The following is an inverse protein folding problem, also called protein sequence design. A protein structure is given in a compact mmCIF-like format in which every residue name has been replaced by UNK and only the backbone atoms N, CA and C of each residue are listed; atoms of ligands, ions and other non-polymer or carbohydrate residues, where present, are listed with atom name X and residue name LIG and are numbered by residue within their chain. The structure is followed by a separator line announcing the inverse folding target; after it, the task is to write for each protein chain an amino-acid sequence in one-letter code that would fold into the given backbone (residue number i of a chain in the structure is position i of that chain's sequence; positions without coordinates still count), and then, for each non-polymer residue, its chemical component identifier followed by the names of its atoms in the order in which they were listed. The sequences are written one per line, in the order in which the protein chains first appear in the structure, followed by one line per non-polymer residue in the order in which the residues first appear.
data_IF_778430786564
#
_entry.id   IF_778430786564
#
_cell.length_a   1.000
_cell.length_b   1.000
_cell.length_c   1.000
_cell.angle_alpha   90.00
_cell.angle_beta   90.00
_cell.angle_gamma   90.00
#
_symmetry.space_group_name_H-M   'P 1'
#
loop_
_entity.id
_entity.type
_entity.pdbx_description
1 polymer ?
#
# COMPACT_ATOMS: atom_id res chain seq x y z
N UNK A 1 24.32 15.99 -20.32
CA UNK A 1 23.85 15.88 -18.69
C UNK A 1 22.78 15.73 -18.82
N UNK A 2 22.10 14.73 -19.29
CA UNK A 2 20.57 14.78 -18.92
C UNK A 2 20.63 14.07 -17.24
N UNK A 3 20.22 14.85 -16.42
CA UNK A 3 19.74 14.47 -14.78
C UNK A 3 18.84 13.30 -14.69
N UNK A 4 18.35 12.64 -15.76
CA UNK A 4 17.10 11.77 -15.20
C UNK A 4 17.75 11.16 -16.75
N UNK A 5 17.86 9.76 -16.41
CA UNK A 5 18.25 8.62 -17.44
C UNK A 5 17.42 7.05 -17.37
N UNK A 6 16.50 6.79 -18.02
CA UNK A 6 16.03 5.75 -18.14
C UNK A 6 16.57 4.62 -17.40
N UNK A 7 17.36 4.45 -16.96
CA UNK A 7 18.34 3.30 -16.31
C UNK A 7 17.16 3.85 -14.79
N UNK A 8 17.51 4.98 -14.10
CA UNK A 8 17.19 5.20 -13.22
C UNK A 8 15.25 5.66 -12.94
N UNK A 9 14.80 5.65 -13.74
CA UNK A 9 13.05 5.27 -13.53
C UNK A 9 13.22 4.04 -13.45
N UNK A 10 14.08 3.00 -14.08
CA UNK A 10 13.26 1.92 -14.13
C UNK A 10 13.82 0.88 -12.99
N UNK A 11 14.87 1.88 -12.11
CA UNK A 11 15.31 1.56 -10.96
C UNK A 11 14.00 1.81 -9.97
N UNK A 12 13.89 2.82 -10.09
CA UNK A 12 13.17 3.99 -8.66
C UNK A 12 11.62 3.39 -9.35
N UNK A 13 10.88 2.98 -10.47
CA UNK A 13 9.67 2.84 -11.02
C UNK A 13 9.40 1.30 -10.26
N UNK A 14 10.15 0.37 -11.30
CA UNK A 14 9.93 -0.99 -11.20
C UNK A 14 10.15 -1.73 -10.14
N UNK A 15 11.76 -1.68 -9.12
CA UNK A 15 11.87 -2.17 -7.60
C UNK A 15 11.21 -1.24 -6.67
N UNK A 16 11.71 -0.06 -6.21
CA UNK A 16 11.00 0.61 -4.81
C UNK A 16 9.57 0.61 -5.05
N UNK A 17 9.30 1.25 -5.94
CA UNK A 17 7.99 1.62 -6.58
C UNK A 17 6.95 0.09 -6.48
N UNK A 18 7.22 -0.82 -7.45
CA UNK A 18 6.27 -2.21 -7.04
C UNK A 18 6.53 -2.98 -5.51
N UNK A 19 7.61 -2.46 -4.51
CA UNK A 19 7.91 -2.85 -3.52
C UNK A 19 6.77 -2.55 -2.36
N UNK A 20 6.70 -1.07 -2.62
CA UNK A 20 5.86 -0.47 -1.80
C UNK A 20 4.56 -0.97 -2.00
N UNK A 21 4.45 -1.03 -3.42
CA UNK A 21 2.87 -1.56 -3.93
C UNK A 21 2.22 -2.79 -3.34
N UNK A 22 3.36 -3.62 -3.52
CA UNK A 22 3.05 -5.64 -2.70
C UNK A 22 2.85 -5.12 -1.25
N UNK A 23 3.59 -4.42 -0.48
CA UNK A 23 3.06 -4.22 1.25
C UNK A 23 1.55 -3.70 1.37
N UNK A 24 1.78 -2.56 0.50
CA UNK A 24 0.35 -1.68 0.58
C UNK A 24 -0.72 -2.42 0.33
N UNK A 25 -0.98 -3.11 -0.74
CA UNK A 25 -2.09 -4.22 -0.91
C UNK A 25 -2.12 -5.24 -0.17
N UNK A 26 -0.96 -5.52 0.71
CA UNK A 26 -1.11 -6.91 1.70
C UNK A 26 -1.82 -6.48 2.68
N UNK A 27 -1.56 -4.87 3.15
CA UNK A 27 -1.90 -4.43 4.01
C UNK A 27 -3.68 -4.36 4.15
N UNK A 28 -4.07 -3.84 3.27
CA UNK A 28 -5.44 -3.92 2.39
C UNK A 28 -6.31 -5.36 2.49
N UNK A 29 -5.84 -6.01 1.88
CA UNK A 29 -6.76 -7.72 2.38
C UNK A 29 -6.16 -7.69 3.64
N UNK A 30 -5.72 -7.66 3.98
CA UNK A 30 -4.94 -8.23 5.98
C UNK A 30 -6.12 -6.95 6.43
N UNK A 31 -6.78 -5.91 6.11
CA UNK A 31 -7.76 -5.21 6.74
C UNK A 31 -8.73 -5.77 6.00
N UNK A 32 -8.88 -5.79 5.15
CA UNK A 32 -10.48 -6.76 4.75
C UNK A 32 -10.79 -7.99 5.38
N UNK A 33 -9.91 -8.97 5.82
CA UNK A 33 -10.17 -10.35 5.85
C UNK A 33 -10.28 -9.93 7.97
N UNK A 34 -9.62 -9.43 8.51
CA UNK A 34 -9.94 -8.94 9.92
C UNK A 34 -11.51 -8.67 10.39
N UNK A 35 -11.78 -7.42 9.16
CA UNK A 35 -13.08 -6.89 9.43
C UNK A 35 -14.27 -7.23 9.06
N UNK A 36 -14.13 -8.36 8.28
CA UNK A 36 -14.95 -8.84 7.26
C UNK A 36 -15.13 -10.52 7.63
N UNK A 37 -14.36 -10.91 7.30
CA UNK A 37 -13.54 -12.62 7.55
C UNK A 37 -13.33 -13.11 6.29
N UNK A 38 -13.65 -12.04 5.41
CA UNK A 38 -13.71 -12.46 4.15
C UNK A 38 -12.09 -13.26 3.58
N UNK A 39 -11.86 -13.91 3.13
CA UNK A 39 -10.69 -14.28 2.86
C UNK A 39 -9.96 -13.65 1.09
N UNK A 40 -8.24 -13.34 1.03
CA UNK A 40 -8.09 -12.74 -0.03
C UNK A 40 -8.43 -13.84 -1.59
N UNK A 41 -8.47 -15.38 -1.15
CA UNK A 41 -9.25 -16.13 -2.29
C UNK A 41 -10.53 -15.80 -3.13
N UNK A 42 -11.64 -15.47 -2.29
CA UNK A 42 -13.03 -14.71 -2.59
C UNK A 42 -12.74 -13.17 -3.26
N UNK A 43 -11.74 -12.45 -2.99
CA UNK A 43 -11.51 -11.35 -3.54
C UNK A 43 -10.65 -11.52 -4.52
N UNK A 44 -10.21 -11.98 -5.07
CA UNK A 44 -9.31 -12.55 -6.17
C UNK A 44 -10.19 -12.76 -7.26
N UNK A 45 -10.12 -11.41 -8.14
CA UNK A 45 -10.87 -11.88 -9.47
C UNK A 45 -12.50 -11.86 -9.27
N UNK A 46 -13.11 -11.41 -7.78
CA UNK A 46 -14.81 -11.03 -8.03
C UNK A 46 -14.59 -9.14 -8.48
N UNK A 47 -14.98 -8.98 -9.75
CA UNK A 47 -15.70 -7.91 -9.78
C UNK A 47 -16.83 -6.90 -9.89
N UNK A 48 -17.86 -6.23 -9.57
CA UNK A 48 -18.95 -6.06 -9.34
C UNK A 48 -19.47 -6.30 -7.95
N UNK A 49 -20.77 -6.47 -8.09
CA UNK A 49 -21.39 -6.48 -6.94
C UNK A 49 -20.99 -7.69 -6.10
N UNK A 50 -20.32 -8.12 -5.28
CA UNK A 50 -19.94 -9.64 -5.06
C UNK A 50 -21.59 -10.06 -4.30
N UNK A 51 -21.90 -11.05 -4.44
CA UNK A 51 -23.20 -11.95 -3.71
C UNK A 51 -22.76 -12.61 -2.76
N UNK A 52 -21.87 -12.09 -2.12
CA UNK A 52 -21.55 -12.17 -0.40
C UNK A 52 -22.34 -12.98 0.54
N UNK A 53 -23.66 -12.17 0.52
CA UNK A 53 -24.74 -13.02 0.92
C UNK A 53 -25.08 -14.13 1.10
N UNK A 54 -24.44 -15.01 0.02
CA UNK A 54 -24.74 -16.72 -0.34
C UNK A 54 -23.84 -16.93 0.72
N UNK A 55 -22.57 -16.53 0.90
CA UNK A 55 -21.73 -17.65 1.06
C UNK A 55 -20.84 -16.86 3.15
N UNK A 56 -21.32 -15.56 2.78
CA UNK A 56 -21.26 -14.70 4.70
C UNK A 56 -22.61 -14.29 4.87
N UNK A 57 -23.57 -14.48 5.71
CA UNK A 57 -24.62 -14.03 5.43
C UNK A 57 -24.60 -12.58 6.31
N UNK A 58 -23.66 -12.40 7.11
CA UNK A 58 -23.74 -11.57 8.09
C UNK A 58 -23.11 -10.19 7.45
N UNK A 59 -23.00 -10.46 6.18
CA UNK A 59 -22.41 -9.22 5.33
C UNK A 59 -22.93 -8.36 4.24
N UNK A 60 -23.12 -7.37 4.64
CA UNK A 60 -24.56 -6.81 3.39
C UNK A 60 -23.28 -5.97 2.56
N UNK A 61 -23.95 -6.61 1.73
CA UNK A 61 -23.00 -5.95 0.04
C UNK A 61 -22.90 -4.57 0.23
N UNK A 62 -23.87 -4.03 0.38
CA UNK A 62 -23.96 -2.58 0.20
C UNK A 62 -22.54 -1.98 1.07
N UNK A 63 -22.90 -2.24 2.35
CA UNK A 63 -21.55 -1.70 3.22
C UNK A 63 -20.25 -1.98 3.14
N UNK A 64 -20.04 -3.58 2.46
CA UNK A 64 -18.95 -3.73 2.50
C UNK A 64 -17.99 -3.37 1.07
N UNK A 65 -18.90 -2.84 0.56
CA UNK A 65 -18.70 -1.60 -1.08
C UNK A 65 -18.19 -0.23 -0.48
N UNK A 66 -19.26 0.16 0.08
CA UNK A 66 -19.15 1.45 0.56
C UNK A 66 -18.20 1.81 1.83
N UNK A 67 -18.62 0.79 2.66
CA UNK A 67 -17.55 1.26 3.95
C UNK A 67 -16.44 0.11 4.33
N UNK A 68 -16.58 -1.06 3.80
CA UNK A 68 -15.11 -1.49 4.34
C UNK A 68 -14.19 -1.44 3.05
N UNK A 69 -14.43 -1.49 2.06
CA UNK A 69 -13.52 -1.20 0.76
C UNK A 69 -13.01 0.44 1.15
N UNK A 70 -13.50 1.28 1.22
CA UNK A 70 -13.68 2.92 1.17
C UNK A 70 -12.37 2.49 2.52
N UNK A 71 -12.67 2.11 3.60
CA UNK A 71 -11.59 2.10 4.80
C UNK A 71 -10.32 1.59 4.10
N UNK A 72 -10.35 0.60 3.18
CA UNK A 72 -9.23 -0.74 3.23
C UNK A 72 -8.65 0.51 2.08
N UNK A 73 -8.54 1.42 0.77
CA UNK A 73 -8.47 2.43 0.28
C UNK A 73 -7.42 3.44 0.97
N UNK A 74 -8.00 3.61 2.46
CA UNK A 74 -7.37 4.91 3.15
C UNK A 74 -6.46 3.86 4.31
N UNK A 75 -6.22 2.65 4.40
CA UNK A 75 -5.26 1.62 5.06
C UNK A 75 -4.02 1.50 3.87
N UNK A 76 -4.31 1.62 2.67
CA UNK A 76 -2.93 1.21 1.53
C UNK A 76 -3.05 3.00 1.80
N UNK A 77 -3.14 4.60 1.25
CA UNK A 77 -3.27 5.56 1.33
C UNK A 77 -2.33 5.98 2.56
N UNK A 78 -2.53 5.22 3.63
CA UNK A 78 -1.79 5.60 4.97
C UNK A 78 -0.40 4.42 5.20
N UNK A 79 -0.30 2.90 4.51
CA UNK A 79 0.36 2.61 4.27
C UNK A 79 1.86 3.29 3.69
N UNK A 80 1.46 3.50 2.31
CA UNK A 80 2.86 4.57 1.08
C UNK A 80 2.85 5.12 2.45
N UNK A 81 1.63 6.37 2.77
CA UNK A 81 2.58 7.50 3.17
C UNK A 81 4.00 6.89 4.22
N UNK A 82 3.49 6.37 5.35
CA UNK A 82 4.59 5.94 6.24
C UNK A 82 5.70 5.13 5.66
N UNK A 83 5.57 4.01 4.71
CA UNK A 83 6.31 3.65 4.26
C UNK A 83 7.55 4.64 3.17
N UNK A 84 7.14 5.85 2.37
CA UNK A 84 7.72 6.75 2.13
C UNK A 84 9.20 7.48 3.00
N UNK A 85 8.74 7.29 4.08
CA UNK A 85 9.63 7.21 5.66
C UNK A 85 9.85 9.17 5.79
N UNK A 86 9.41 10.18 4.78
CA UNK A 86 9.79 10.71 4.44
C UNK A 86 8.99 11.95 3.39
N UNK A 87 8.07 12.66 4.66
CA UNK A 87 7.93 14.28 5.06
C UNK A 87 6.44 14.08 6.01
N UNK A 88 7.49 15.07 7.17
CA UNK A 88 6.09 15.60 8.24
C UNK A 88 4.58 15.54 7.75
N UNK A 89 5.17 16.76 6.41
CA UNK A 89 4.16 17.28 5.91
C UNK A 89 3.04 16.19 5.36
N UNK A 90 3.45 14.87 4.49
CA UNK A 90 2.78 13.85 3.52
C UNK A 90 2.05 12.92 5.07
N UNK A 91 2.48 13.30 6.26
CA UNK A 91 2.17 12.54 7.26
C UNK A 91 0.78 13.61 7.90
N UNK A 92 1.04 14.56 7.95
CA UNK A 92 -0.28 15.92 8.12
C UNK A 92 -0.98 15.65 7.46
N UNK A 93 -1.05 15.84 5.60
CA UNK A 93 -1.64 15.48 5.09
C UNK A 93 -2.52 14.05 5.27
N UNK A 94 -2.14 12.97 5.25
CA UNK A 94 -3.12 11.84 5.75
C UNK A 94 -3.37 11.76 6.77
N UNK A 95 -3.69 12.11 7.79
CA UNK A 95 -3.98 12.52 8.92
C UNK A 95 -5.54 13.71 8.51
N UNK A 96 -5.19 14.28 7.44
CA UNK A 96 -6.27 15.57 7.36
C UNK A 96 -7.32 15.08 6.34
N UNK A 97 -6.65 13.70 5.35
CA UNK A 97 -7.65 13.29 4.54
C UNK A 97 -8.35 12.09 5.34
N UNK A 98 -7.69 11.63 6.62
CA UNK A 98 -8.65 10.43 6.99
C UNK A 98 -9.40 10.60 8.10
N UNK A 99 -9.22 11.74 8.84
CA UNK A 99 -9.73 12.12 10.23
C UNK A 99 -11.03 13.14 9.73
N UNK A 100 -11.12 13.97 8.92
CA UNK A 100 -11.97 15.19 8.41
C UNK A 100 -13.09 14.63 8.35
N UNK A 101 -14.46 14.84 8.83
CA UNK A 101 -15.60 14.06 8.18
C UNK A 101 -16.20 15.13 7.02
N UNK A 102 -15.84 16.22 6.69
CA UNK A 102 -16.22 16.59 5.40
C UNK A 102 -15.37 16.45 4.08
N UNK A 103 -14.08 15.82 4.65
CA UNK A 103 -13.09 15.43 3.08
C UNK A 103 -13.77 14.09 2.97
N UNK A 104 -14.18 13.21 4.24
CA UNK A 104 -13.90 11.64 4.05
C UNK A 104 -15.81 11.62 2.76
N UNK A 105 -16.61 12.48 3.22
CA UNK A 105 -17.65 12.52 2.32
C UNK A 105 -17.37 12.80 0.93
N UNK A 106 -16.55 13.72 1.02
CA UNK A 106 -15.79 14.39 -0.95
C UNK A 106 -15.17 12.94 -1.51
N UNK A 107 -13.97 12.48 -0.64
CA UNK A 107 -12.82 11.60 -1.33
C UNK A 107 -13.66 10.20 -0.78
N UNK A 108 -14.64 10.38 -0.40
CA UNK A 108 -15.20 8.62 -0.13
C UNK A 108 -13.93 7.80 1.03
N UNK A 109 -13.99 8.57 1.65
CA UNK A 109 -12.46 7.77 2.67
C UNK A 109 -13.32 8.12 4.33
N UNK A 110 -12.66 6.81 4.82
CA UNK A 110 -13.25 6.52 6.06
C UNK A 110 -11.89 6.12 7.55
N UNK A 111 -12.03 6.85 8.43
CA UNK A 111 -11.16 7.13 9.55
C UNK A 111 -10.35 5.78 10.15
N UNK A 112 -9.31 5.56 9.78
CA UNK A 112 -8.29 4.27 9.79
C UNK A 112 -8.29 3.98 11.17
N UNK A 113 -8.42 2.21 11.83
CA UNK A 113 -8.34 2.03 12.61
C UNK A 113 -6.57 2.23 12.93
N UNK A 114 -6.74 2.57 14.61
CA UNK A 114 -4.73 2.95 14.92
C UNK A 114 -4.00 1.55 14.65
N UNK A 115 -4.40 0.59 14.71
CA UNK A 115 -3.64 -0.48 14.35
C UNK A 115 -2.57 -0.33 13.19
N UNK A 116 -3.48 0.03 12.18
CA UNK A 116 -3.52 -0.31 10.55
C UNK A 116 -2.32 1.40 10.71
N UNK A 117 -2.37 2.41 11.42
CA UNK A 117 -1.17 3.30 11.27
C UNK A 117 0.09 2.48 12.00
N UNK A 118 0.23 1.36 12.98
CA UNK A 118 1.47 0.93 13.12
C UNK A 118 1.79 0.03 12.51
N UNK A 119 1.34 -0.79 11.65
CA UNK A 119 1.18 -2.56 11.15
C UNK A 119 2.02 -1.97 9.54
N UNK A 120 2.61 -0.48 9.26
CA UNK A 120 3.14 -0.49 8.31
C UNK A 120 4.53 -0.13 8.19
N UNK A 121 4.75 0.37 9.53
CA UNK A 121 6.53 0.59 10.27
C UNK A 121 7.13 -0.48 10.35
N UNK A 122 6.85 -1.85 10.31
CA UNK A 122 7.92 -3.25 9.99
C UNK A 122 8.20 -3.43 8.43
N UNK A 123 6.71 -2.93 7.79
CA UNK A 123 6.77 -3.25 6.16
C UNK A 123 8.20 -1.90 5.61
N UNK A 124 7.69 -0.68 5.93
CA UNK A 124 8.51 0.53 5.84
C UNK A 124 10.56 0.11 6.16
N UNK A 125 10.78 -0.66 7.21
CA UNK A 125 11.50 -1.11 8.03
C UNK A 125 12.19 -2.53 6.46
N UNK A 126 11.49 -3.19 5.91
CA UNK A 126 11.68 -4.35 5.26
C UNK A 126 12.25 -3.86 3.59
N UNK A 127 11.23 -2.41 3.56
CA UNK A 127 11.86 -1.63 1.94
C UNK A 127 12.71 -1.00 2.82
N UNK A 128 13.39 -0.25 3.65
CA UNK A 128 14.81 0.00 4.07
C UNK A 128 15.46 -0.94 3.80
N UNK A 129 15.60 -1.92 4.62
CA UNK A 129 16.83 -2.82 4.42
C UNK A 129 16.68 -3.57 2.83
N UNK A 130 15.79 -3.47 1.97
CA UNK A 130 15.63 -3.60 0.89
C UNK A 130 16.26 -3.05 -0.86
N UNK A 131 16.35 -1.60 0.12
CA UNK A 131 17.53 -1.00 -0.60
C UNK A 131 18.85 -0.82 -0.31
N UNK A 132 18.83 -1.26 1.26
CA UNK A 132 20.29 -1.09 1.52
C UNK A 132 21.32 -2.78 0.95
N UNK A 133 20.14 -3.37 0.85
CA UNK A 133 20.25 -4.77 0.42
C UNK A 133 20.80 -4.75 -1.17
N UNK A 134 19.87 -3.90 -1.86
CA UNK A 134 20.09 -3.68 -3.21
C UNK A 134 21.58 -2.94 -3.47
N UNK A 135 21.97 -1.64 -2.31
CA UNK A 135 23.25 -0.78 -2.66
C UNK A 135 24.23 -1.69 -1.90
N UNK A 136 24.23 -3.33 -1.41
CA UNK A 136 25.17 -4.29 -1.06
C UNK A 136 25.38 -4.99 -1.68
N UNK A 137 24.52 -5.55 -3.12
CA UNK A 137 24.38 -6.30 -4.14
C UNK A 137 25.39 -5.64 -5.42
N UNK A 138 24.99 -4.51 -5.34
CA UNK A 138 26.03 -2.75 -6.48
C UNK A 138 27.36 -2.96 -6.34
N UNK A 139 27.25 -2.94 -5.12
CA UNK A 139 28.69 -3.11 -4.43
C UNK A 139 29.67 -4.16 -4.79
N UNK A 140 28.92 -5.07 -4.38
CA UNK A 140 29.64 -6.92 -4.33
C UNK A 140 29.81 -7.31 -5.59
N UNK A 141 29.00 -6.59 -6.43
CA UNK A 141 29.30 -7.63 -7.70
C UNK A 141 29.09 -6.18 -9.00
N UNK A 142 30.46 -5.41 -9.16
CA UNK A 142 29.85 -4.48 -10.35
C UNK A 142 29.60 -5.01 -11.70
N UNK A 143 30.08 -5.89 -11.77
CA UNK A 143 30.25 -6.17 -13.44
C UNK A 143 28.94 -7.17 -13.31
N UNK A 144 27.95 -7.51 -13.14
CA UNK A 144 27.15 -8.48 -13.34
C UNK A 144 26.07 -7.45 -14.22
N UNK A 145 24.53 -8.28 -14.98
CA UNK A 145 24.31 -7.15 -15.37
C UNK A 145 23.00 -6.38 -14.65
N UNK A 146 23.14 -6.51 -13.38
CA UNK A 146 22.37 -5.32 -12.24
C UNK A 146 23.56 -4.56 -12.43
N UNK A 147 24.46 -4.37 -12.40
CA UNK A 147 25.24 -3.30 -11.77
C UNK A 147 25.72 -2.49 -13.35
N UNK A 148 25.18 -2.96 -14.50
CA UNK A 148 25.22 -2.33 -15.96
C UNK A 148 24.15 -1.74 -16.08
N UNK A 149 22.69 -1.97 -15.53
CA UNK A 149 21.38 -1.18 -15.67
C UNK A 149 21.29 -0.53 -14.02
N UNK A 150 22.12 -0.81 -13.07
CA UNK A 150 21.82 0.80 -12.21
C UNK A 150 22.22 1.68 -12.11
N UNK A 151 22.84 1.84 -13.08
CA UNK A 151 24.13 3.03 -13.66
C UNK A 151 23.96 3.27 -15.40
#
# INVERSE_FOLDING_TARGET
EHLITAKIYLQSYVFIGSLMTFFSNMLFYMYIEEYTGVPFKDLVFTYGTPNFRSRYPDIDDDKFNNFHVNTGQCVTFVALVIMQWGMFSSLLMAIFVTEVPWINQIMLTNPVPIKYWLLPFPCALAVLIADEMRKLMLRSFPNSIFGKLAW
#
